data_IF_238743760499
#
_entry.id   IF_238743760499
#
_cell.length_a   1.000
_cell.length_b   1.000
_cell.length_c   1.000
_cell.angle_alpha   90.00
_cell.angle_beta   90.00
_cell.angle_gamma   90.00
#
_symmetry.space_group_name_H-M   'P 1'
#
loop_
_entity.id
_entity.type
_entity.pdbx_description
1 polymer ?
#
# COMPACT_ATOMS: atom_id res chain seq x y z
N UNK A 1 -9.12 -4.76 5.94
CA UNK A 1 -9.27 -5.75 7.01
C UNK A 1 -10.69 -6.33 7.21
N UNK A 2 -10.78 -5.77 8.50
CA UNK A 2 -12.40 -5.60 9.12
C UNK A 2 -13.44 -6.21 8.10
N UNK A 3 -14.00 -4.87 7.15
CA UNK A 3 -15.03 -5.11 6.30
C UNK A 3 -14.85 -6.62 5.77
N UNK A 4 -13.47 -6.65 5.13
CA UNK A 4 -14.19 -8.00 4.38
C UNK A 4 -13.79 -9.09 5.51
N UNK A 5 -13.30 -9.01 6.48
CA UNK A 5 -14.16 -10.01 7.51
C UNK A 5 -15.72 -9.95 7.62
N UNK A 6 -15.99 -9.02 6.88
CA UNK A 6 -17.88 -9.16 7.30
C UNK A 6 -18.01 -8.04 9.06
N UNK A 7 -16.71 -7.54 9.19
CA UNK A 7 -17.01 -6.82 10.85
C UNK A 7 -16.41 -5.37 10.78
N UNK A 8 -17.36 -4.35 9.73
CA UNK A 8 -17.61 -3.09 9.71
C UNK A 8 -18.42 -2.75 10.69
N UNK A 9 -19.52 -3.21 10.91
CA UNK A 9 -20.42 -3.14 12.08
C UNK A 9 -19.62 -2.68 13.49
N UNK A 10 -18.86 -3.52 13.55
CA UNK A 10 -18.16 -3.99 15.01
C UNK A 10 -16.89 -2.27 15.06
N UNK A 11 -16.64 -1.82 13.92
CA UNK A 11 -16.23 -0.17 13.89
C UNK A 11 -17.05 0.68 14.67
N UNK A 12 -16.52 1.24 16.10
CA UNK A 12 -16.88 2.50 16.73
C UNK A 12 -16.33 3.75 16.56
N UNK A 13 -14.89 3.43 15.71
CA UNK A 13 -14.10 4.65 15.87
C UNK A 13 -12.97 4.47 14.61
N UNK A 14 -12.47 5.50 13.67
CA UNK A 14 -11.18 5.11 12.87
C UNK A 14 -10.28 6.62 12.92
N UNK A 15 -9.34 6.13 12.38
CA UNK A 15 -7.79 7.59 11.96
C UNK A 15 -8.56 7.99 11.47
N UNK A 16 -7.64 9.39 10.64
CA UNK A 16 -8.21 10.22 9.80
C UNK A 16 -7.56 9.38 8.56
N UNK A 17 -6.86 8.49 8.40
CA UNK A 17 -6.47 8.07 7.23
C UNK A 17 -7.31 6.24 7.23
N UNK A 18 -8.37 5.79 7.61
CA UNK A 18 -9.16 5.17 7.91
C UNK A 18 -10.28 5.74 6.79
N UNK A 19 -10.81 5.34 5.52
CA UNK A 19 -11.83 5.96 4.20
C UNK A 19 -12.48 4.38 3.63
N UNK A 20 -12.18 4.18 4.13
CA UNK A 20 -12.98 2.39 3.72
C UNK A 20 -13.66 1.36 5.03
N UNK A 21 -14.95 0.70 4.26
CA UNK A 21 -15.72 1.00 3.64
C UNK A 21 -16.38 2.51 3.83
N UNK A 22 -16.90 2.76 3.07
CA UNK A 22 -17.56 4.39 2.90
C UNK A 22 -18.54 4.84 4.59
N UNK A 23 -18.89 3.54 4.66
CA UNK A 23 -20.04 3.59 5.66
C UNK A 23 -19.28 4.01 6.72
N UNK A 24 -17.66 3.75 7.24
CA UNK A 24 -17.18 3.86 8.17
C UNK A 24 -16.51 5.99 8.54
N UNK A 25 -17.16 6.44 7.41
CA UNK A 25 -17.00 7.68 7.56
C UNK A 25 -17.35 8.66 8.02
N UNK A 26 -18.82 8.28 8.27
CA UNK A 26 -19.08 8.81 9.76
C UNK A 26 -19.45 8.96 10.92
N UNK A 27 -17.98 7.77 11.29
CA UNK A 27 -17.62 7.13 12.88
C UNK A 27 -16.49 8.37 13.06
N UNK A 28 -16.67 8.93 14.68
CA UNK A 28 -15.60 9.64 15.34
C UNK A 28 -14.52 9.17 15.05
N UNK A 29 -13.72 10.23 14.56
CA UNK A 29 -12.08 10.65 14.38
C UNK A 29 -11.45 10.75 15.30
N UNK A 30 -10.00 9.56 15.77
CA UNK A 30 -9.77 9.48 17.16
C UNK A 30 -7.59 10.20 16.68
N UNK A 31 -8.13 10.75 15.72
CA UNK A 31 -6.45 11.39 15.61
C UNK A 31 -5.84 10.68 14.23
N UNK A 32 -4.67 10.45 14.65
CA UNK A 32 -3.77 9.59 13.54
C UNK A 32 -3.19 8.01 14.35
N UNK A 33 -2.52 6.96 13.23
CA UNK A 33 -2.44 6.10 13.85
C UNK A 33 -0.68 5.98 14.76
N UNK A 34 -0.36 7.47 14.19
CA UNK A 34 1.41 7.77 14.83
C UNK A 34 0.93 8.80 16.49
N UNK A 35 -0.41 9.31 16.18
CA UNK A 35 -0.78 10.50 17.25
C UNK A 35 -2.45 9.92 17.65
N UNK A 36 -2.61 9.02 18.40
CA UNK A 36 -4.20 8.87 18.67
C UNK A 36 -4.41 10.30 19.73
N UNK A 37 -5.63 10.76 19.80
CA UNK A 37 -6.33 11.32 20.75
C UNK A 37 -6.65 10.10 22.11
N UNK A 38 -6.17 10.50 23.15
CA UNK A 38 -6.35 9.12 24.19
C UNK A 38 -8.03 9.17 24.28
N UNK A 39 -8.21 10.22 24.69
CA UNK A 39 -9.50 10.86 25.31
C UNK A 39 -10.70 10.28 24.41
N UNK A 40 -10.41 10.90 23.18
CA UNK A 40 -11.27 10.56 22.27
C UNK A 40 -11.68 8.99 22.00
N UNK A 41 -10.05 8.18 21.81
CA UNK A 41 -10.38 7.08 22.25
C UNK A 41 -11.49 5.88 23.65
N UNK A 42 -11.01 6.49 24.18
CA UNK A 42 -11.40 6.44 25.48
C UNK A 42 -13.23 6.46 25.65
N UNK A 43 -13.12 7.71 25.06
CA UNK A 43 -14.84 8.26 24.87
C UNK A 43 -15.95 6.97 24.02
N UNK A 44 -15.07 6.31 23.30
CA UNK A 44 -16.21 5.16 22.11
C UNK A 44 -16.00 4.09 23.10
N UNK A 45 -15.47 3.77 24.09
CA UNK A 45 -15.21 2.45 24.55
C UNK A 45 -15.32 1.32 24.45
N UNK A 46 -13.95 1.32 23.68
CA UNK A 46 -13.74 0.01 22.72
C UNK A 46 -13.48 -1.02 23.58
N UNK A 47 -13.77 -2.40 23.31
CA UNK A 47 -13.55 -3.81 23.76
C UNK A 47 -11.91 -4.13 23.51
N UNK A 48 -11.45 -3.56 22.34
CA UNK A 48 -10.21 -3.60 21.48
C UNK A 48 -9.58 -2.42 20.58
N UNK A 49 -8.49 -2.10 20.65
CA UNK A 49 -7.96 -1.13 20.01
C UNK A 49 -7.30 -1.78 18.30
N UNK A 50 -7.17 -1.87 17.17
CA UNK A 50 -5.94 -2.21 16.45
C UNK A 50 -5.42 -1.19 15.78
N UNK A 51 -3.85 -1.90 15.84
CA UNK A 51 -2.93 -0.79 16.03
C UNK A 51 -1.96 -1.07 14.86
N UNK A 52 -1.51 -0.22 14.04
CA UNK A 52 -0.54 -0.68 12.89
C UNK A 52 0.94 0.11 13.41
N UNK A 53 1.71 -1.09 13.49
CA UNK A 53 3.16 -0.61 13.97
C UNK A 53 3.52 0.55 12.84
N UNK A 54 3.93 2.41 13.81
CA UNK A 54 4.67 2.39 13.02
C UNK A 54 6.09 2.03 13.59
N UNK A 55 7.21 3.22 13.37
CA UNK A 55 8.04 4.12 13.93
C UNK A 55 8.00 3.43 15.61
N UNK A 56 9.44 3.89 16.17
CA UNK A 56 9.70 3.55 17.63
C UNK A 56 8.49 4.28 18.32
N UNK A 57 8.40 5.36 18.43
CA UNK A 57 7.58 6.69 18.53
C UNK A 57 6.06 6.09 18.74
N UNK A 58 5.78 4.64 17.95
CA UNK A 58 4.16 4.40 17.93
C UNK A 58 4.33 3.81 19.64
N UNK A 59 4.99 3.84 20.22
CA UNK A 59 5.22 2.25 21.24
C UNK A 59 4.37 3.30 22.78
N UNK A 60 4.54 4.74 22.70
CA UNK A 60 3.87 5.70 23.96
C UNK A 60 2.78 5.67 24.04
N UNK A 61 1.81 5.68 23.18
CA UNK A 61 0.55 5.88 22.64
C UNK A 61 -0.12 4.47 22.83
N UNK A 62 0.83 3.49 22.34
CA UNK A 62 -0.14 2.23 22.88
C UNK A 62 0.32 1.86 24.38
N UNK A 63 1.27 2.22 24.97
CA UNK A 63 1.24 1.81 26.30
C UNK A 63 0.46 2.84 27.21
N UNK A 64 0.04 4.19 26.47
CA UNK A 64 -0.78 5.10 27.40
C UNK A 64 -2.36 4.18 27.30
N UNK A 65 -3.07 4.03 25.87
CA UNK A 65 -4.12 3.55 25.86
C UNK A 65 -4.38 1.88 26.93
N UNK A 66 -2.92 1.28 26.85
CA UNK A 66 -2.90 -0.31 27.79
C UNK A 66 -3.47 0.24 29.48
N UNK A 67 -2.19 1.66 29.71
CA UNK A 67 -2.48 2.05 31.04
C UNK A 67 -3.93 1.98 31.64
N UNK A 68 -4.43 2.97 30.83
CA UNK A 68 -6.11 3.02 31.03
C UNK A 68 -7.24 1.69 30.75
N UNK A 69 -6.73 0.58 30.81
CA UNK A 69 -6.71 -0.50 30.54
C UNK A 69 -7.71 -1.37 29.34
N UNK A 70 -7.73 -0.63 28.50
CA UNK A 70 -7.21 -1.16 27.07
C UNK A 70 -6.78 -2.14 26.57
N UNK A 71 -7.38 -2.94 26.14
CA UNK A 71 -6.87 -3.69 25.36
C UNK A 71 -6.17 -3.20 23.81
N UNK A 72 -5.04 -3.84 23.55
CA UNK A 72 -4.33 -3.38 22.65
C UNK A 72 -3.55 -4.09 21.56
N UNK A 73 -4.50 -4.70 20.36
CA UNK A 73 -3.59 -5.18 19.40
C UNK A 73 -2.65 -4.75 18.67
N UNK A 74 -0.90 -4.54 18.46
CA UNK A 74 -0.45 -4.20 17.38
C UNK A 74 0.16 -4.94 16.56
N UNK A 75 -0.10 -4.75 15.21
CA UNK A 75 0.48 -5.31 13.62
C UNK A 75 1.53 -5.13 13.02
N UNK A 76 1.91 -5.91 12.46
CA UNK A 76 3.09 -5.37 11.39
C UNK A 76 2.94 -5.91 10.39
N UNK A 77 3.00 -5.67 9.43
CA UNK A 77 3.01 -6.07 7.89
C UNK A 77 3.95 -5.25 7.07
N UNK A 78 5.07 -6.04 6.48
CA UNK A 78 5.85 -5.96 5.91
C UNK A 78 6.11 -6.79 4.83
N UNK A 79 5.46 -7.64 4.50
CA UNK A 79 5.36 -8.98 3.45
C UNK A 79 4.09 -9.37 3.02
N UNK A 80 3.25 -9.77 2.34
CA UNK A 80 2.08 -10.67 2.05
C UNK A 80 2.20 -11.83 3.09
N UNK A 81 3.21 -12.94 2.94
CA UNK A 81 2.82 -13.80 4.26
C UNK A 81 2.31 -13.23 5.53
N UNK A 82 3.33 -12.17 5.92
CA UNK A 82 2.96 -10.71 7.34
C UNK A 82 1.35 -10.69 7.38
N UNK A 83 1.09 -10.03 6.20
CA UNK A 83 -0.77 -9.68 5.91
C UNK A 83 -1.39 -10.29 5.92
N UNK A 84 -0.92 -11.93 5.38
CA UNK A 84 -1.93 -12.93 5.58
C UNK A 84 -1.78 -13.31 7.23
N UNK A 85 -0.94 -13.42 8.09
CA UNK A 85 -0.71 -13.90 9.28
C UNK A 85 -1.54 -12.92 10.45
N UNK A 86 -1.61 -11.06 9.83
CA UNK A 86 -2.15 -10.37 10.07
C UNK A 86 -3.69 -10.28 9.98
N UNK A 87 -4.70 -10.94 8.87
CA UNK A 87 -5.70 -10.92 8.78
C UNK A 87 -6.08 -12.21 9.45
N UNK A 88 -5.82 -13.43 9.36
CA UNK A 88 -5.43 -14.37 10.58
C UNK A 88 -6.02 -13.93 11.79
N UNK A 89 -5.30 -13.32 12.46
CA UNK A 89 -4.82 -13.08 13.61
C UNK A 89 -5.79 -11.86 13.68
N UNK A 90 -6.70 -11.21 13.03
CA UNK A 90 -7.96 -10.08 13.40
C UNK A 90 -8.85 -11.27 13.19
N UNK A 91 -8.76 -12.00 11.92
CA UNK A 91 -9.76 -12.83 12.27
C UNK A 91 -9.84 -13.77 13.96
N UNK A 92 -9.01 -14.02 14.47
CA UNK A 92 -9.43 -14.88 15.53
C UNK A 92 -9.88 -13.61 16.19
N UNK A 93 -9.33 -12.52 16.87
CA UNK A 93 -9.71 -11.61 17.75
C UNK A 93 -11.04 -10.81 17.60
N UNK A 94 -11.82 -11.09 16.45
CA UNK A 94 -13.24 -10.54 16.16
C UNK A 94 -14.01 -12.16 15.72
N UNK A 95 -13.34 -13.20 16.39
CA UNK A 95 -14.25 -14.50 15.84
C UNK A 95 -15.08 -14.37 14.75
N UNK A 96 -14.17 -14.42 13.59
CA UNK A 96 -14.36 -14.69 12.43
C UNK A 96 -13.04 -15.31 11.62
N UNK A 97 -12.76 -16.16 12.17
CA UNK A 97 -11.59 -17.21 11.51
C UNK A 97 -11.75 -17.99 10.38
N UNK A 98 -13.10 -18.20 10.24
CA UNK A 98 -13.56 -19.25 8.95
C UNK A 98 -13.76 -17.65 8.01
N UNK A 99 -13.70 -16.69 7.93
CA UNK A 99 -14.15 -15.51 7.15
C UNK A 99 -12.32 -15.15 6.33
N UNK A 100 -11.35 -15.40 7.68
CA UNK A 100 -10.07 -14.83 7.66
C UNK A 100 -9.72 -15.76 6.36
N UNK A 101 -10.00 -16.95 6.92
CA UNK A 101 -9.16 -18.30 6.12
C UNK A 101 -9.88 -18.41 4.81
N UNK A 102 -10.92 -17.95 4.62
CA UNK A 102 -11.15 -18.01 3.48
C UNK A 102 -10.91 -16.91 2.31
N UNK A 103 -10.64 -15.83 3.20
CA UNK A 103 -10.43 -14.10 3.04
C UNK A 103 -8.83 -14.87 1.96
N UNK A 104 -7.50 -15.60 2.92
CA UNK A 104 -6.72 -15.45 2.91
C UNK A 104 -6.34 -16.44 1.34
N UNK A 105 -6.90 -17.32 1.77
CA UNK A 105 -6.78 -18.23 0.15
C UNK A 105 -7.46 -18.13 -0.64
N UNK A 106 -8.18 -17.13 -0.79
CA UNK A 106 -8.41 -16.21 -1.93
C UNK A 106 -7.39 -15.46 -2.63
N UNK A 107 -6.48 -14.67 -1.65
CA UNK A 107 -5.56 -13.95 -1.78
C UNK A 107 -4.76 -14.93 -1.88
N UNK A 108 -3.67 -15.55 -1.83
CA UNK A 108 -2.75 -16.69 -1.97
C UNK A 108 -2.87 -17.14 -3.25
N UNK A 109 -4.22 -17.78 -3.70
CA UNK A 109 -4.74 -18.33 -5.12
C UNK A 109 -4.39 -17.13 -5.84
N UNK A 110 -5.07 -16.37 -5.61
CA UNK A 110 -4.79 -14.79 -6.74
C UNK A 110 -3.12 -14.22 -6.98
N UNK A 111 -2.27 -14.39 -5.86
CA UNK A 111 -0.94 -14.01 -6.21
C UNK A 111 -0.27 -15.42 -6.44
N UNK A 112 -0.13 -16.58 -6.75
CA UNK A 112 -0.10 -18.06 -7.27
C UNK A 112 -0.14 -17.80 -8.65
N UNK A 113 -1.97 -17.42 -9.32
CA UNK A 113 -2.19 -17.45 -10.60
C UNK A 113 -1.40 -16.24 -10.98
N UNK A 114 -0.94 -14.92 -10.51
CA UNK A 114 -0.57 -13.91 -10.62
C UNK A 114 1.22 -14.53 -11.16
N UNK A 115 1.66 -15.04 -10.52
CA UNK A 115 3.01 -15.59 -10.34
C UNK A 115 3.48 -16.48 -11.66
N UNK A 116 2.41 -16.95 -11.60
CA UNK A 116 2.09 -18.37 -12.93
C UNK A 116 1.79 -18.20 -13.96
N UNK A 117 1.23 -17.05 -14.78
CA UNK A 117 1.40 -16.32 -15.53
C UNK A 117 2.40 -15.62 -15.94
N UNK A 118 2.66 -14.71 -14.49
CA UNK A 118 4.27 -14.06 -15.52
C UNK A 118 5.20 -14.93 -15.86
N UNK A 119 5.18 -16.41 -15.03
CA UNK A 119 6.10 -17.19 -15.43
C UNK A 119 6.09 -18.12 -16.37
N UNK A 120 4.92 -18.32 -16.94
CA UNK A 120 4.65 -18.95 -18.55
C UNK A 120 4.52 -18.26 -20.00
N UNK A 121 4.87 -16.60 -19.61
CA UNK A 121 5.19 -15.62 -20.69
C UNK A 121 6.84 -16.11 -21.17
N UNK A 122 6.76 -17.13 -21.69
CA UNK A 122 7.93 -17.56 -22.07
C UNK A 122 9.45 -16.24 -22.87
N UNK A 123 8.08 -15.41 -23.05
CA UNK A 123 9.42 -14.32 -23.88
C UNK A 123 10.07 -13.57 -22.93
N UNK A 124 9.10 -13.43 -21.66
CA UNK A 124 9.34 -12.54 -20.94
C UNK A 124 10.06 -12.49 -19.54
N UNK A 125 11.15 -13.83 -19.57
CA UNK A 125 12.08 -14.47 -18.74
C UNK A 125 13.46 -13.52 -18.72
N UNK A 126 13.46 -12.58 -19.75
CA UNK A 126 14.35 -11.22 -19.90
C UNK A 126 14.36 -10.13 -19.78
N UNK A 127 13.54 -9.45 -19.85
CA UNK A 127 13.28 -8.36 -19.30
C UNK A 127 12.12 -7.82 -18.16
N UNK A 128 12.66 -8.13 -16.87
CA UNK A 128 11.51 -7.87 -15.43
C UNK A 128 11.88 -6.02 -15.41
N UNK A 129 10.79 -5.31 -15.71
CA UNK A 129 11.05 -3.66 -15.90
C UNK A 129 11.53 -3.16 -14.60
N UNK A 130 12.40 -2.37 -14.40
CA UNK A 130 13.22 -1.66 -13.07
C UNK A 130 12.39 -0.52 -12.83
N UNK A 131 11.57 -1.09 -11.65
CA UNK A 131 10.63 -0.07 -11.23
C UNK A 131 11.17 0.81 -10.15
N UNK A 132 10.96 2.51 -10.29
CA UNK A 132 11.41 3.45 -9.03
C UNK A 132 9.82 3.77 -8.82
N UNK A 133 9.65 3.50 -7.46
CA UNK A 133 8.54 4.01 -6.62
C UNK A 133 8.51 5.16 -5.55
N UNK A 134 7.91 6.10 -5.98
CA UNK A 134 7.83 7.49 -5.04
C UNK A 134 7.03 7.52 -4.32
N UNK A 135 7.64 7.52 -2.85
CA UNK A 135 6.31 7.47 -1.41
C UNK A 135 6.08 8.97 -1.40
N UNK A 136 6.68 10.02 -1.61
CA UNK A 136 6.48 11.29 -1.93
C UNK A 136 7.64 12.39 -2.28
N UNK A 137 7.78 13.11 -2.62
CA UNK A 137 8.30 14.80 -3.31
C UNK A 137 7.59 15.66 -2.97
N UNK A 138 8.78 16.90 -2.86
CA UNK A 138 9.61 17.29 -2.26
C UNK A 138 10.62 16.13 -1.13
N UNK A 139 11.94 16.33 -1.04
CA UNK A 139 12.87 15.13 -0.52
C UNK A 139 12.53 13.94 -1.15
N UNK A 140 12.67 13.69 -2.32
CA UNK A 140 12.58 12.47 -2.92
C UNK A 140 12.74 11.12 -1.85
N UNK A 141 11.57 10.57 -1.53
CA UNK A 141 11.34 9.30 -0.52
C UNK A 141 11.33 8.33 -1.73
N UNK A 142 11.98 7.07 -2.09
CA UNK A 142 11.17 6.08 -2.48
C UNK A 142 11.44 4.95 -1.99
N UNK A 143 10.46 3.71 -2.30
CA UNK A 143 10.12 2.36 -1.49
C UNK A 143 11.49 1.78 -2.34
N UNK A 144 12.43 1.12 -0.53
CA UNK A 144 13.30 -0.02 -0.30
C UNK A 144 12.68 -1.25 -0.53
N UNK A 145 14.03 -2.08 -0.83
CA UNK A 145 13.57 -3.78 -1.15
C UNK A 145 12.37 -3.89 -0.28
N UNK A 146 12.65 -3.66 1.34
CA UNK A 146 11.77 -4.23 2.31
C UNK A 146 10.56 -3.56 2.27
N UNK A 147 9.23 -4.05 2.69
CA UNK A 147 8.14 -3.76 2.72
C UNK A 147 6.97 -3.93 1.80
N UNK A 148 5.86 -3.95 1.78
CA UNK A 148 4.80 -4.27 0.67
C UNK A 148 4.89 -3.96 -0.70
N UNK A 149 5.32 -2.51 -0.63
CA UNK A 149 5.90 -1.89 -2.40
C UNK A 149 6.62 -3.13 -3.10
N UNK A 150 7.90 -3.24 -2.58
CA UNK A 150 8.66 -4.36 -3.01
C UNK A 150 8.19 -5.46 -3.07
N UNK A 151 7.00 -6.00 -1.99
CA UNK A 151 6.42 -7.44 -2.64
C UNK A 151 5.58 -7.33 -4.00
N UNK A 152 4.87 -6.46 -3.76
CA UNK A 152 3.85 -5.85 -4.56
C UNK A 152 4.85 -5.57 -5.98
N UNK A 153 5.80 -4.84 -6.04
CA UNK A 153 7.12 -4.89 -7.31
C UNK A 153 7.41 -5.90 -8.13
N UNK A 154 7.71 -7.36 -7.12
CA UNK A 154 8.32 -8.23 -7.30
C UNK A 154 7.00 -9.61 -7.72
N UNK A 155 5.62 -9.52 -6.87
CA UNK A 155 4.85 -10.21 -7.86
C UNK A 155 4.21 -9.33 -8.71
N UNK A 156 4.44 -8.56 -9.23
CA UNK A 156 4.25 -7.88 -10.40
C UNK A 156 5.28 -8.01 -11.51
N UNK A 157 6.34 -8.95 -11.58
CA UNK A 157 7.09 -9.03 -12.24
C UNK A 157 8.16 -7.84 -12.72
N UNK A 158 8.45 -6.80 -11.48
CA UNK A 158 9.15 -6.17 -11.47
C UNK A 158 10.37 -5.87 -11.01
N UNK A 159 11.19 -5.45 -11.03
CA UNK A 159 12.86 -5.58 -10.59
C UNK A 159 12.34 -3.89 -9.59
N UNK A 160 12.70 -3.61 -8.39
CA UNK A 160 12.73 -2.47 -7.51
C UNK A 160 14.10 -2.17 -7.78
N UNK A 161 14.44 -0.86 -8.72
CA UNK A 161 16.12 -0.07 -8.75
C UNK A 161 16.30 0.30 -7.36
N UNK A 162 15.78 0.67 -6.60
CA UNK A 162 16.28 1.10 -5.14
C UNK A 162 16.88 -0.28 -4.70
N UNK A 163 17.83 -0.26 -5.03
CA UNK A 163 19.21 -1.47 -3.85
C UNK A 163 18.75 -1.25 -2.34
N UNK A 164 18.38 -0.47 -1.49
CA UNK A 164 18.68 -0.14 -0.65
C UNK A 164 17.52 -1.03 0.07
N UNK A 165 17.85 -1.87 1.77
CA UNK A 165 17.37 -3.06 2.03
C UNK A 165 16.15 -2.77 3.07
N UNK A 166 16.55 -1.48 3.18
CA UNK A 166 15.48 -0.79 4.01
C UNK A 166 13.88 -0.62 3.83
N UNK A 167 13.14 -0.15 4.31
CA UNK A 167 11.56 0.20 3.92
C UNK A 167 11.57 1.18 2.73
N UNK A 168 12.33 2.52 3.50
CA UNK A 168 12.16 3.58 2.36
C UNK A 168 13.62 4.03 2.36
N UNK A 169 14.24 4.31 0.97
CA UNK A 169 15.15 5.15 0.65
C UNK A 169 15.52 6.95 0.36
N UNK A 170 16.36 7.66 0.96
CA UNK A 170 16.07 8.87 0.32
C UNK A 170 17.01 8.94 -0.23
N UNK A 171 16.89 9.86 -1.63
CA UNK A 171 17.43 9.67 -3.04
C UNK A 171 17.59 11.68 -3.44
N UNK A 172 18.71 11.44 -3.94
CA UNK A 172 19.04 12.82 -4.64
C UNK A 172 18.22 12.48 -5.97
N UNK A 173 17.45 13.65 -7.06
CA UNK A 173 17.26 13.27 -8.61
C UNK A 173 18.43 13.02 -9.11
N UNK A 174 19.56 13.27 -9.43
CA UNK A 174 20.61 12.71 -9.76
C UNK A 174 21.04 11.17 -9.66
N UNK A 175 20.62 10.31 -8.32
CA UNK A 175 20.28 8.99 -7.97
C UNK A 175 19.18 8.56 -8.70
N UNK A 176 18.19 9.07 -8.57
CA UNK A 176 17.28 8.01 -9.47
C UNK A 176 17.54 8.42 -10.86
N UNK A 177 18.52 9.68 -11.48
CA UNK A 177 18.68 9.09 -12.85
C UNK A 177 19.66 8.07 -13.25
N UNK A 178 20.80 7.86 -12.21
CA UNK A 178 21.45 6.89 -12.48
C UNK A 178 20.99 5.08 -12.14
N UNK A 179 19.84 5.40 -11.48
CA UNK A 179 19.04 4.06 -11.39
C UNK A 179 18.38 3.61 -12.47
N UNK A 180 18.29 4.34 -13.78
CA UNK A 180 17.85 4.35 -14.69
C UNK A 180 15.74 3.32 -14.74
N UNK A 181 15.45 4.06 -14.53
CA UNK A 181 13.71 3.33 -14.37
C UNK A 181 13.44 3.14 -15.47
N UNK A 182 12.74 1.89 -15.93
CA UNK A 182 11.84 1.95 -17.14
C UNK A 182 10.42 1.77 -16.60
N UNK A 183 10.18 2.12 -15.06
CA UNK A 183 8.69 2.35 -14.93
C UNK A 183 8.86 3.29 -13.89
N UNK A 184 7.80 3.97 -13.72
CA UNK A 184 8.01 5.31 -12.65
C UNK A 184 6.49 5.24 -11.83
N UNK A 185 6.55 4.73 -10.46
CA UNK A 185 5.17 5.34 -9.91
C UNK A 185 5.15 6.24 -8.88
N UNK A 186 4.23 6.99 -9.59
CA UNK A 186 4.15 8.10 -8.54
C UNK A 186 2.63 8.12 -7.50
N UNK A 187 3.58 7.91 -6.01
CA UNK A 187 2.00 7.46 -4.91
C UNK A 187 1.42 8.86 -5.07
N UNK A 188 0.31 8.73 -4.71
CA UNK A 188 -0.93 9.71 -4.17
C UNK A 188 -1.54 9.54 -3.15
N UNK A 189 -1.50 10.21 -1.96
CA UNK A 189 -2.21 10.61 -0.73
C UNK A 189 -1.62 10.93 -0.07
N UNK A 190 -1.94 10.81 1.08
CA UNK A 190 -1.83 11.62 2.54
C UNK A 190 0.02 12.03 2.59
N UNK A 191 0.87 10.92 2.53
CA UNK A 191 2.00 10.87 2.22
C UNK A 191 2.45 12.16 1.28
N UNK A 192 1.76 12.15 0.08
CA UNK A 192 2.32 12.71 -0.98
C UNK A 192 0.70 13.40 -1.97
N UNK A 193 0.45 14.14 -1.16
CA UNK A 193 -0.79 15.36 -1.61
C UNK A 193 -0.70 15.84 -2.85
N UNK A 194 0.21 16.27 -3.32
CA UNK A 194 0.52 16.66 -4.36
C UNK A 194 1.72 16.72 -5.56
N UNK A 195 1.69 15.28 -5.64
CA UNK A 195 2.85 15.65 -6.91
C UNK A 195 3.19 15.85 -7.75
N UNK A 196 3.96 15.98 -8.53
CA UNK A 196 3.92 16.56 -9.91
C UNK A 196 3.99 15.04 -10.47
N UNK A 197 3.59 14.98 -11.95
CA UNK A 197 3.93 13.64 -12.45
C UNK A 197 5.01 14.16 -13.70
N UNK A 198 5.59 12.96 -14.01
CA UNK A 198 7.06 13.15 -14.78
C UNK A 198 7.59 13.78 -15.45
N UNK A 199 6.69 14.62 -16.40
CA UNK A 199 6.91 15.15 -17.77
C UNK A 199 7.05 16.94 -17.10
N UNK A 200 6.25 17.04 -15.75
CA UNK A 200 6.78 18.43 -15.64
C UNK A 200 7.76 18.25 -14.26
N UNK A 201 9.00 17.49 -14.11
CA UNK A 201 10.28 17.72 -13.62
C UNK A 201 11.57 17.86 -14.57
N UNK A 202 11.88 18.66 -14.90
CA UNK A 202 12.86 18.75 -15.84
C UNK A 202 14.06 17.89 -16.00
N UNK A 203 14.54 17.82 -15.04
CA UNK A 203 15.51 16.94 -14.65
C UNK A 203 15.35 15.55 -14.66
N UNK A 204 14.01 14.86 -14.78
CA UNK A 204 14.39 13.67 -15.13
C UNK A 204 13.71 12.93 -16.16
N UNK A 205 13.52 14.62 -17.41
CA UNK A 205 13.04 14.05 -18.55
C UNK A 205 13.86 12.51 -19.48
N UNK A 206 15.34 12.41 -19.42
CA UNK A 206 16.18 11.59 -19.59
C UNK A 206 15.61 10.42 -19.54
N UNK A 207 15.47 9.91 -18.31
CA UNK A 207 15.53 8.22 -17.72
C UNK A 207 13.75 7.71 -18.33
N UNK A 208 14.51 6.23 -18.84
CA UNK A 208 14.18 5.49 -19.53
C UNK A 208 12.44 5.39 -19.31
N UNK A 209 11.61 5.65 -18.28
CA UNK A 209 10.58 5.55 -17.60
C UNK A 209 9.58 6.83 -18.59
N UNK A 210 10.30 8.28 -18.15
CA UNK A 210 10.06 9.40 -19.14
C UNK A 210 10.23 9.19 -20.46
N UNK A 211 11.21 9.40 -21.28
CA UNK A 211 11.24 8.74 -22.73
C UNK A 211 10.42 7.94 -23.21
N UNK A 212 9.47 6.49 -22.32
CA UNK A 212 8.84 5.58 -23.05
C UNK A 212 7.34 5.87 -22.34
N UNK A 213 6.89 6.97 -21.79
CA UNK A 213 5.82 7.00 -21.24
C UNK A 213 4.91 6.43 -19.72
N UNK A 214 6.16 5.44 -19.67
CA UNK A 214 5.88 4.72 -18.83
C UNK A 214 6.05 5.20 -16.89
N UNK A 215 5.22 6.23 -16.91
CA UNK A 215 4.90 6.83 -15.36
C UNK A 215 3.10 7.13 -15.21
N UNK A 216 3.34 6.59 -13.96
CA UNK A 216 1.83 6.15 -13.64
C UNK A 216 1.58 6.93 -12.02
N UNK A 217 0.00 7.53 -11.60
CA UNK A 217 -0.22 7.66 -10.62
C UNK A 217 -0.39 7.01 -9.99
N UNK A 218 -0.18 6.20 -8.63
CA UNK A 218 -0.73 5.28 -7.96
C UNK A 218 -1.55 5.80 -6.41
N UNK A 219 -2.13 4.88 -6.28
CA UNK A 219 -3.17 5.22 -4.92
C UNK A 219 -2.25 4.68 -3.55
N UNK A 220 -1.65 5.79 -2.64
CA UNK A 220 -1.50 5.20 -1.09
C UNK A 220 -2.03 4.14 -0.45
N UNK A 221 -3.48 4.35 -0.28
CA UNK A 221 -4.00 3.12 -0.03
C UNK A 221 -4.27 1.76 -0.34
N UNK A 222 -3.84 1.82 -1.91
CA UNK A 222 -3.60 0.31 -2.34
C UNK A 222 -2.50 0.08 -2.25
N UNK A 223 -1.30 0.50 -2.43
CA UNK A 223 0.21 -0.05 -2.77
C UNK A 223 1.04 0.46 -1.51
N UNK A 224 0.70 1.62 -0.51
CA UNK A 224 1.66 1.14 0.46
C UNK A 224 1.15 0.96 2.13
N UNK A 225 -0.61 0.75 1.96
CA UNK A 225 -0.86 0.47 3.56
C UNK A 225 -1.12 -1.17 3.38
N UNK A 226 -1.08 -2.03 4.22
CA UNK A 226 -0.88 -3.73 4.47
C UNK A 226 -2.71 -3.72 4.77
N UNK A 227 -2.88 -4.35 3.43
CA UNK A 227 -4.41 -4.71 3.47
C UNK A 227 -4.33 -5.67 2.45
N UNK A 228 -6.08 -6.21 2.15
CA UNK A 228 -6.20 -7.10 1.26
C UNK A 228 -6.03 -6.82 -0.08
N UNK A 229 -6.24 -5.25 -0.10
CA UNK A 229 -5.91 -4.40 -1.83
C UNK A 229 -4.61 -4.15 -2.40
N UNK A 230 -3.60 -5.05 -1.32
CA UNK A 230 -2.29 -5.08 -1.90
C UNK A 230 -2.01 -6.09 -3.11
N UNK A 231 -3.08 -7.14 -3.10
CA UNK A 231 -3.03 -7.92 -3.85
C UNK A 231 -3.34 -7.70 -5.36
N UNK A 232 -4.86 -6.70 -5.07
CA UNK A 232 -4.96 -5.91 -6.28
C UNK A 232 -3.67 -4.77 -6.86
N UNK A 233 -3.13 -4.37 -5.65
CA UNK A 233 -1.50 -3.33 -6.40
C UNK A 233 -1.43 -4.29 -7.32
N UNK A 234 -0.70 -5.53 -6.88
CA UNK A 234 -0.01 -6.31 -7.50
C UNK A 234 -0.35 -7.07 -9.07
N UNK A 235 -1.61 -7.36 -8.91
CA UNK A 235 -2.32 -7.48 -10.20
C UNK A 235 -2.12 -6.27 -10.76
N UNK A 236 -2.91 -4.91 -10.68
CA UNK A 236 -2.79 -3.73 -11.54
C UNK A 236 -1.62 -3.45 -12.25
N UNK A 237 -0.37 -3.58 -11.03
CA UNK A 237 0.86 -3.22 -11.82
C UNK A 237 1.50 -4.37 -12.48
N UNK A 238 1.37 -4.95 -12.42
CA UNK A 238 1.41 -6.54 -13.76
C UNK A 238 1.02 -6.27 -14.68
N UNK A 239 -0.33 -5.47 -14.93
CA UNK A 239 -0.94 -5.40 -16.31
C UNK A 239 -0.35 -3.88 -16.54
N UNK A 240 0.46 -2.79 -15.53
CA UNK A 240 1.48 -2.02 -16.38
C UNK A 240 2.60 -2.42 -16.91
N UNK A 241 3.07 -3.39 -16.27
CA UNK A 241 4.84 -3.56 -16.24
C UNK A 241 4.45 -4.57 -17.77
N UNK A 242 3.61 -5.51 -17.77
CA UNK A 242 3.43 -6.27 -18.79
C UNK A 242 2.11 -6.82 -19.60
N UNK A 243 1.68 -5.47 -20.36
CA UNK A 243 0.37 -5.64 -21.44
C UNK A 243 -0.07 -6.73 -22.03
N UNK A 244 1.35 -7.19 -22.56
CA UNK A 244 1.03 -8.69 -23.11
C UNK A 244 0.11 -9.61 -22.49
N UNK A 245 0.84 -9.65 -21.14
CA UNK A 245 -0.10 -10.43 -20.52
C UNK A 245 -1.53 -10.14 -20.03
N UNK A 246 -2.47 -10.38 -20.70
CA UNK A 246 -4.05 -9.78 -20.74
C UNK A 246 -4.68 -10.58 -18.66
N UNK A 247 -4.16 -9.44 -17.88
CA UNK A 247 -4.50 -9.07 -16.24
C UNK A 247 -5.74 -8.77 -16.79
N UNK A 248 -6.78 -9.09 -15.67
CA UNK A 248 -8.01 -7.89 -15.38
C UNK A 248 -7.68 -6.53 -15.76
N UNK A 249 -8.09 -5.42 -16.92
CA UNK A 249 -7.43 -4.34 -16.51
C UNK A 249 -7.88 -3.11 -15.45
N UNK A 250 -7.22 -2.58 -15.47
CA UNK A 250 -7.48 -2.00 -13.80
C UNK A 250 -8.26 -0.99 -14.24
N UNK A 251 -9.64 -0.86 -13.68
CA UNK A 251 -10.68 0.09 -13.71
C UNK A 251 -9.81 1.44 -12.87
N UNK A 252 -8.87 2.05 -13.83
CA UNK A 252 -8.35 3.71 -13.46
C UNK A 252 -9.70 4.91 -13.84
N UNK A 253 -10.05 5.71 -13.11
CA UNK A 253 -10.61 6.68 -13.33
C UNK A 253 -10.40 7.41 -14.33
N UNK A 254 -10.55 7.92 -15.10
CA UNK A 254 -10.02 8.76 -16.34
C UNK A 254 -10.72 10.28 -15.76
N UNK A 255 -10.13 10.92 -15.32
CA UNK A 255 -10.03 12.45 -14.32
C UNK A 255 -10.30 12.66 -15.97
N UNK A 256 -11.70 12.67 -16.35
CA UNK A 256 -12.02 13.54 -17.36
C UNK A 256 -12.38 15.67 -16.78
N UNK A 257 -11.16 16.18 -17.57
CA UNK A 257 -11.61 17.70 -17.37
C UNK A 257 -12.42 17.98 -17.89
N UNK A 258 -13.58 18.12 -17.59
CA UNK A 258 -14.29 19.23 -17.39
C UNK A 258 -14.10 20.58 -17.62
N UNK A 259 -13.44 20.68 -18.63
CA UNK A 259 -13.36 22.68 -18.82
C UNK A 259 -14.66 22.96 -18.64
N UNK A 260 -15.24 24.04 -17.65
CA UNK A 260 -16.55 24.52 -17.56
C UNK A 260 -16.05 26.19 -17.56
N UNK A 261 -16.27 26.82 -18.71
CA UNK A 261 -16.00 28.17 -18.76
C UNK A 261 -17.61 28.36 -18.44
#
# INVERSE_FOLDING_TARGET
ILDGLGRAGAIVARTNADRLPASIMRLPVIGTHMRPNIEAVLAQRPDLVLQLAGRKEASLPVEALRKHGLKVAVFHASTFAELFSVIRRVGLLTGSEEQAEVMVRGLEMRLTALDNKLSASADNRTSRPRVFFEVRSPNMLAAGQAGLVGEIIRHAGGVNCVADKAKFARLSEEEVIRLMPEAYLIQRGPMNPAPLPLDKRPRLRAIPAALSGKAWFVDEQKYSRPGPRNVDAAEELAGLLHPEIKSPAPKVPTSKHKDTK
#
